data_IF_957165796456
#
_entry.id   IF_957165796456
#
_cell.length_a   1.000
_cell.length_b   1.000
_cell.length_c   1.000
_cell.angle_alpha   90.00
_cell.angle_beta   90.00
_cell.angle_gamma   90.00
#
_symmetry.space_group_name_H-M   'P 1'
#
loop_
_entity.id
_entity.type
_entity.pdbx_description
1 polymer ?
#
# COMPACT_ATOMS: atom_id res chain seq x y z
N UNK A 1 40.59 3.32 11.13
CA UNK A 1 39.89 2.75 9.70
C UNK A 1 38.75 2.12 10.66
N UNK A 2 37.88 2.51 10.33
CA UNK A 2 36.47 1.68 10.49
C UNK A 2 35.90 0.62 9.85
N UNK A 3 35.90 -0.06 9.78
CA UNK A 3 35.38 -1.27 8.93
C UNK A 3 34.30 -1.33 8.70
N UNK A 4 33.12 -1.86 7.41
CA UNK A 4 31.90 -1.50 7.22
C UNK A 4 31.07 -2.26 7.71
N UNK A 5 30.11 -1.64 8.75
CA UNK A 5 29.74 -2.47 9.79
C UNK A 5 28.20 -2.25 8.79
N UNK A 6 28.46 -4.02 8.45
CA UNK A 6 27.77 -4.95 7.73
C UNK A 6 26.00 -4.51 8.33
N UNK A 7 25.38 -3.68 7.83
CA UNK A 7 23.67 -3.91 8.46
C UNK A 7 22.93 -4.97 7.98
N UNK A 8 23.11 -6.31 9.55
CA UNK A 8 22.34 -7.26 9.14
C UNK A 8 20.81 -6.95 9.34
N UNK A 9 19.78 -7.14 8.52
CA UNK A 9 18.56 -6.76 8.08
C UNK A 9 18.29 -8.23 9.72
N UNK A 10 17.15 -7.28 10.18
CA UNK A 10 16.43 -7.44 11.41
C UNK A 10 15.79 -8.66 10.97
N UNK A 11 15.59 -9.44 12.37
CA UNK A 11 14.38 -10.52 12.05
C UNK A 11 13.42 -10.40 11.33
N UNK A 12 12.30 -9.18 11.50
CA UNK A 12 11.26 -8.57 11.06
C UNK A 12 11.19 -8.15 9.90
N UNK A 13 12.40 -7.18 9.58
CA UNK A 13 12.79 -7.07 8.01
C UNK A 13 12.70 -8.29 6.99
N UNK A 14 13.49 -9.39 7.60
CA UNK A 14 14.06 -10.94 7.23
C UNK A 14 12.43 -11.46 6.34
N UNK A 15 11.79 -11.72 7.65
CA UNK A 15 10.45 -12.66 7.68
C UNK A 15 9.55 -11.75 7.39
N UNK A 16 9.36 -10.49 6.76
CA UNK A 16 8.30 -9.79 6.89
C UNK A 16 7.12 -9.89 5.83
N UNK A 17 7.35 -10.97 5.11
CA UNK A 17 6.23 -11.75 4.06
C UNK A 17 5.94 -12.64 4.75
N UNK A 18 6.30 -13.12 5.71
CA UNK A 18 5.65 -14.83 6.55
C UNK A 18 4.75 -13.75 7.99
N UNK A 19 5.44 -12.38 8.22
CA UNK A 19 4.19 -11.98 9.43
C UNK A 19 3.02 -11.41 8.46
N UNK A 20 3.36 -10.56 7.05
CA UNK A 20 1.97 -10.42 6.46
C UNK A 20 1.50 -11.31 6.33
N UNK A 21 1.94 -12.28 5.74
CA UNK A 21 0.43 -13.63 5.49
C UNK A 21 0.30 -13.84 6.79
N UNK A 22 0.56 -14.26 7.77
CA UNK A 22 0.08 -14.41 9.50
C UNK A 22 -1.19 -13.04 10.03
N UNK A 23 -0.59 -12.01 9.56
CA UNK A 23 -1.61 -10.92 9.74
C UNK A 23 -2.92 -10.80 8.80
N UNK A 24 -2.70 -11.72 7.48
CA UNK A 24 -3.75 -11.45 6.49
C UNK A 24 -4.59 -12.68 7.03
N UNK A 25 -4.16 -13.61 7.25
CA UNK A 25 -4.75 -15.05 7.88
C UNK A 25 -5.28 -15.22 9.01
N UNK A 26 -5.16 -13.89 10.25
CA UNK A 26 -5.74 -13.42 11.23
C UNK A 26 -7.00 -12.60 10.96
N UNK A 27 -6.14 -11.72 10.04
CA UNK A 27 -7.32 -10.34 9.77
C UNK A 27 -9.14 -11.18 8.92
N UNK A 28 -8.41 -12.03 8.16
CA UNK A 28 -9.74 -12.95 7.36
C UNK A 28 -10.12 -13.49 8.21
N UNK A 29 -9.55 -14.81 9.29
CA UNK A 29 -10.62 -15.13 10.13
C UNK A 29 -11.17 -14.47 11.50
N UNK A 30 -10.72 -13.33 11.99
CA UNK A 30 -11.75 -11.96 12.60
C UNK A 30 -12.88 -11.67 12.12
N UNK A 31 -12.21 -11.19 10.87
CA UNK A 31 -12.97 -11.17 10.15
C UNK A 31 -14.59 -11.46 9.76
N UNK A 32 -14.13 -13.14 9.46
CA UNK A 32 -15.53 -14.31 9.50
C UNK A 32 -15.93 -14.85 10.64
N UNK A 33 -14.97 -14.30 12.05
CA UNK A 33 -15.90 -15.21 13.24
C UNK A 33 -16.45 -13.48 14.00
N UNK A 34 -16.14 -12.27 13.61
CA UNK A 34 -16.59 -11.58 14.30
C UNK A 34 -17.56 -10.19 13.92
N UNK A 35 -18.67 -10.83 12.39
CA UNK A 35 -18.69 -10.07 11.20
C UNK A 35 -19.69 -8.73 12.45
N UNK A 36 -20.43 -8.64 13.58
CA UNK A 36 -20.39 -7.14 14.26
C UNK A 36 -19.34 -6.15 14.37
N UNK A 37 -17.91 -6.61 14.36
CA UNK A 37 -16.72 -5.74 14.50
C UNK A 37 -16.32 -5.45 13.38
N UNK A 38 -16.57 -5.71 12.09
CA UNK A 38 -16.63 -5.30 10.70
C UNK A 38 -18.03 -4.50 10.23
N UNK A 39 -18.97 -4.82 11.13
CA UNK A 39 -19.83 -3.94 10.72
C UNK A 39 -20.20 -2.69 11.57
N UNK A 40 -19.84 -2.51 12.68
CA UNK A 40 -19.66 -1.46 13.55
C UNK A 40 -17.90 -0.41 12.81
N UNK A 41 -17.33 -1.06 12.53
CA UNK A 41 -16.43 -0.22 11.48
C UNK A 41 -16.98 0.12 10.15
N UNK A 42 -17.57 -0.53 9.48
CA UNK A 42 -18.52 0.41 8.40
C UNK A 42 -19.77 1.40 8.79
N UNK A 43 -20.28 0.89 10.04
CA UNK A 43 -21.18 2.07 10.62
C UNK A 43 -20.40 2.82 11.05
N UNK A 44 -19.22 3.01 11.41
CA UNK A 44 -18.70 4.23 11.85
C UNK A 44 -17.78 4.84 10.57
N UNK A 45 -18.34 5.03 9.38
CA UNK A 45 -18.54 5.51 8.00
C UNK A 45 -19.72 6.82 8.23
N UNK A 46 -19.32 7.71 8.36
CA UNK A 46 -20.46 9.35 8.42
C UNK A 46 -21.32 9.10 7.12
N UNK A 47 -22.61 8.27 7.25
CA UNK A 47 -23.78 8.66 7.07
C UNK A 47 -23.80 7.41 5.47
N UNK A 48 -25.25 6.71 5.88
CA UNK A 48 -25.42 5.79 4.94
C UNK A 48 -25.49 6.09 3.23
N UNK A 49 -24.60 5.51 2.65
CA UNK A 49 -23.95 5.56 1.26
C UNK A 49 -22.63 6.21 0.92
N UNK A 50 -21.68 6.54 1.58
CA UNK A 50 -20.59 7.20 1.23
C UNK A 50 -19.24 6.48 2.00
N UNK A 51 -18.73 5.44 0.84
CA UNK A 51 -17.88 4.40 0.92
C UNK A 51 -16.47 4.62 1.41
N UNK A 52 -16.32 5.69 2.52
CA UNK A 52 -15.10 6.55 2.78
C UNK A 52 -14.70 6.38 4.21
N UNK A 53 -14.04 5.40 5.01
CA UNK A 53 -14.46 5.21 5.96
C UNK A 53 -12.61 5.89 6.72
N UNK A 54 -13.34 6.53 7.65
CA UNK A 54 -12.44 7.36 8.52
C UNK A 54 -10.82 6.89 8.63
N UNK A 55 -11.42 5.77 9.15
CA UNK A 55 -10.22 5.12 9.96
C UNK A 55 -9.28 4.70 8.99
N UNK A 56 -9.49 4.39 7.75
CA UNK A 56 -8.60 3.88 6.71
C UNK A 56 -8.19 4.77 6.48
N UNK A 57 -8.85 6.23 5.91
CA UNK A 57 -8.15 7.69 5.68
C UNK A 57 -6.81 7.85 6.12
N UNK A 58 -6.78 7.88 7.61
CA UNK A 58 -6.02 8.08 8.56
C UNK A 58 -4.76 6.82 8.54
N UNK A 59 -5.15 5.70 8.28
CA UNK A 59 -4.05 4.59 8.01
C UNK A 59 -3.60 5.11 6.95
N UNK A 60 -4.32 5.32 5.62
CA UNK A 60 -3.40 5.70 4.30
C UNK A 60 -2.86 6.71 4.73
N UNK A 61 -3.33 8.04 4.89
CA UNK A 61 -2.66 9.36 5.01
C UNK A 61 -1.17 9.08 5.83
N UNK A 62 -0.83 8.44 7.14
CA UNK A 62 -0.36 8.31 7.85
C UNK A 62 1.32 7.31 7.57
N UNK A 63 0.83 6.21 5.84
CA UNK A 63 1.68 5.59 5.50
C UNK A 63 2.15 6.68 4.21
N UNK A 64 1.59 7.35 3.93
CA UNK A 64 1.61 8.14 2.61
C UNK A 64 2.61 9.81 2.98
N UNK A 65 2.60 9.73 4.65
CA UNK A 65 2.96 11.14 4.80
C UNK A 65 4.42 10.79 4.75
N UNK A 66 5.30 9.75 5.48
CA UNK A 66 6.33 9.63 5.68
C UNK A 66 7.42 9.34 4.29
N UNK A 67 6.60 9.02 3.42
CA UNK A 67 6.89 8.76 2.20
C UNK A 67 7.33 10.08 1.36
N UNK A 68 6.38 10.88 1.53
CA UNK A 68 6.59 12.56 0.93
C UNK A 68 7.79 13.23 1.93
N UNK A 69 8.16 12.86 2.98
CA UNK A 69 9.09 13.90 3.58
C UNK A 69 10.57 13.62 3.33
N UNK A 70 10.48 12.15 2.56
CA UNK A 70 11.90 11.72 2.36
C UNK A 70 12.06 12.04 0.72
N UNK A 71 11.25 12.40 -0.01
CA UNK A 71 11.31 13.02 -1.62
C UNK A 71 12.08 14.04 -1.39
N UNK A 72 13.22 14.49 -2.29
CA UNK A 72 14.06 15.21 -1.88
C UNK A 72 13.50 16.25 -3.60
N UNK A 73 13.29 17.11 -3.34
CA UNK A 73 12.64 18.31 -4.69
C UNK A 73 13.80 18.66 -5.99
N UNK A 74 15.03 18.00 -5.34
CA UNK A 74 16.16 18.23 -6.52
C UNK A 74 15.57 17.22 -7.24
N UNK A 75 15.61 15.96 -7.15
CA UNK A 75 15.39 14.62 -7.69
C UNK A 75 14.34 14.57 -8.81
N UNK A 76 12.99 15.12 -8.28
CA UNK A 76 12.07 15.51 -8.87
C UNK A 76 12.41 16.25 -10.08
N UNK A 77 13.10 17.41 -10.22
CA UNK A 77 13.84 18.14 -11.54
C UNK A 77 14.50 17.45 -12.38
N UNK A 78 15.50 16.55 -11.80
CA UNK A 78 16.01 15.93 -12.22
C UNK A 78 15.32 14.76 -13.19
N UNK A 79 14.51 14.24 -12.52
CA UNK A 79 13.54 12.98 -12.99
C UNK A 79 13.03 13.47 -14.16
N UNK A 80 12.74 15.00 -14.54
CA UNK A 80 11.54 15.63 -15.60
C UNK A 80 12.78 15.52 -16.37
N UNK A 81 14.15 15.68 -16.60
CA UNK A 81 15.20 15.74 -18.03
C UNK A 81 15.05 14.51 -18.40
N UNK A 82 14.75 13.30 -18.10
CA UNK A 82 14.63 12.08 -18.64
C UNK A 82 12.99 11.05 -18.77
N UNK A 83 12.20 11.75 -19.14
CA UNK A 83 11.05 11.75 -19.60
C UNK A 83 10.82 10.44 -20.16
N UNK A 84 11.45 9.81 -21.16
CA UNK A 84 11.76 8.37 -21.44
C UNK A 84 11.36 7.45 -20.28
N UNK A 85 12.39 7.54 -19.59
CA UNK A 85 11.73 6.32 -18.40
C UNK A 85 10.79 6.22 -17.49
N UNK A 86 10.19 7.55 -17.01
CA UNK A 86 9.23 8.17 -16.50
C UNK A 86 7.96 7.61 -17.06
N UNK A 87 7.94 8.06 -18.12
CA UNK A 87 6.73 7.80 -19.24
C UNK A 87 6.36 6.06 -19.61
N UNK A 88 7.53 5.32 -19.83
CA UNK A 88 7.06 3.89 -19.29
C UNK A 88 6.91 3.67 -17.97
N UNK A 89 7.29 3.76 -17.14
CA UNK A 89 6.66 3.77 -15.69
C UNK A 89 5.43 4.04 -15.48
N UNK A 90 5.15 5.27 -15.97
CA UNK A 90 4.01 5.76 -15.89
C UNK A 90 2.58 4.86 -16.50
N UNK A 91 3.38 4.92 -17.68
CA UNK A 91 2.25 3.96 -19.05
C UNK A 91 2.41 2.29 -18.03
N UNK A 92 2.70 2.21 -17.26
CA UNK A 92 3.19 0.54 -16.61
C UNK A 92 2.04 0.19 -15.41
N UNK A 93 2.44 1.55 -14.67
CA UNK A 93 1.71 1.56 -13.02
C UNK A 93 0.21 2.29 -13.42
N UNK A 94 -0.23 3.49 -14.37
CA UNK A 94 -1.61 3.53 -14.81
C UNK A 94 -2.41 3.20 -15.88
N UNK A 95 -1.59 2.39 -16.56
CA UNK A 95 -2.40 1.83 -17.91
C UNK A 95 -2.66 0.08 -17.53
N UNK A 96 -1.09 -0.63 -17.41
CA UNK A 96 -1.21 -1.91 -17.73
C UNK A 96 -1.65 -2.22 -16.32
N UNK A 97 -1.31 -1.63 -15.23
CA UNK A 97 -1.59 -2.31 -13.62
C UNK A 97 -3.36 -2.38 -13.75
N UNK A 98 -3.95 -1.21 -13.68
CA UNK A 98 -5.63 -1.33 -13.64
C UNK A 98 -6.34 -2.00 -14.42
N UNK A 99 -5.69 -1.67 -15.81
CA UNK A 99 -6.25 -2.62 -16.73
C UNK A 99 -5.82 -4.23 -16.69
N UNK A 100 -4.88 -4.69 -16.58
CA UNK A 100 -4.36 -6.22 -16.01
C UNK A 100 -6.03 -6.55 -14.77
N UNK A 101 -5.85 -5.77 -13.81
CA UNK A 101 -6.66 -5.66 -12.65
C UNK A 101 -8.20 -5.86 -13.34
N UNK A 102 -8.51 -5.33 -14.09
CA UNK A 102 -10.34 -5.43 -14.88
C UNK A 102 -10.19 -6.85 -15.54
N UNK A 103 -9.13 -6.35 -16.09
CA UNK A 103 -9.15 -7.62 -17.31
C UNK A 103 -9.02 -9.00 -16.76
N UNK A 104 -8.24 -9.69 -15.22
CA UNK A 104 -8.51 -10.89 -14.31
C UNK A 104 -9.75 -10.68 -14.00
N UNK A 105 -10.48 -9.06 -13.40
CA UNK A 105 -11.53 -9.47 -12.93
C UNK A 105 -12.67 -9.56 -13.89
N UNK A 106 -12.99 -9.16 -15.02
CA UNK A 106 -13.30 -9.64 -16.24
C UNK A 106 -13.32 -11.33 -16.78
N UNK A 107 -12.49 -12.04 -16.51
CA UNK A 107 -12.10 -13.19 -17.07
C UNK A 107 -12.55 -13.92 -16.09
N UNK A 108 -12.66 -14.02 -14.76
CA UNK A 108 -12.88 -14.81 -13.34
C UNK A 108 -14.18 -14.48 -13.21
N UNK A 109 -15.06 -12.94 -13.54
CA UNK A 109 -16.29 -13.08 -13.07
C UNK A 109 -17.09 -13.67 -14.22
#
# INVERSE_FOLDING_TARGET
MAGPTTKRLNIFERYLSLWVALCMIVGVGVGKLLPGLTDTLRDIEFGAGSQINIPIAILIWLMIYPMMLKVDFSSIVEVGKRPKGLLITLFVNWLVKPFSMAFLGWLFF
#
